data_IF_015650539745
#
_entry.id   IF_015650539745
#
_cell.length_a   1.000
_cell.length_b   1.000
_cell.length_c   1.000
_cell.angle_alpha   90.00
_cell.angle_beta   90.00
_cell.angle_gamma   90.00
#
_symmetry.space_group_name_H-M   'P 1'
#
loop_
_entity.id
_entity.type
_entity.pdbx_description
1 polymer ?
#
# COMPACT_ATOMS: atom_id res chain seq x y z
N UNK A 1 8.08 -40.29 32.50
CA UNK A 1 8.29 -39.55 31.11
C UNK A 1 7.49 -38.23 31.27
N UNK A 2 8.80 -37.16 31.11
CA UNK A 2 8.17 -35.91 31.05
C UNK A 2 7.58 -35.36 30.00
N UNK A 3 6.59 -35.28 29.26
CA UNK A 3 5.77 -35.22 27.85
C UNK A 3 6.15 -33.68 28.35
N UNK A 4 7.19 -32.84 27.98
CA UNK A 4 7.15 -31.65 27.63
C UNK A 4 6.06 -31.03 27.42
N UNK A 5 5.29 -30.45 27.92
CA UNK A 5 3.84 -29.27 27.20
C UNK A 5 4.88 -28.15 26.40
N UNK A 6 5.15 -28.26 25.36
CA UNK A 6 5.57 -26.89 24.64
C UNK A 6 4.38 -26.07 24.87
N UNK A 7 4.49 -24.52 25.37
CA UNK A 7 3.91 -23.78 25.14
C UNK A 7 3.35 -23.47 24.22
N UNK A 8 1.44 -23.60 24.14
CA UNK A 8 0.66 -23.38 23.16
C UNK A 8 1.36 -21.71 22.95
N UNK A 9 1.18 -20.95 21.65
CA UNK A 9 1.23 -19.90 21.31
C UNK A 9 0.43 -19.50 21.91
N UNK A 10 -0.22 -18.15 21.58
CA UNK A 10 -0.99 -17.24 21.44
C UNK A 10 -1.84 -17.70 20.30
N UNK A 11 -3.24 -17.41 20.12
CA UNK A 11 -4.47 -17.32 19.58
C UNK A 11 -4.66 -15.94 19.31
N UNK A 12 -4.77 -15.33 17.72
CA UNK A 12 -4.98 -13.99 17.58
C UNK A 12 -6.35 -13.83 17.09
N UNK A 13 -6.94 -13.07 16.80
CA UNK A 13 -8.30 -12.98 16.06
C UNK A 13 -7.16 -11.69 14.96
N UNK A 14 -7.40 -11.98 13.17
CA UNK A 14 -6.86 -11.68 12.06
C UNK A 14 -6.64 -10.45 12.37
N UNK A 15 -7.18 -9.23 12.30
CA UNK A 15 -7.18 -7.63 12.65
C UNK A 15 -5.95 -7.65 13.72
N UNK A 16 -6.28 -8.04 15.00
CA UNK A 16 -5.02 -7.61 15.66
C UNK A 16 -3.96 -8.42 15.43
N UNK A 17 -3.51 -9.54 14.64
CA UNK A 17 -2.35 -10.25 14.04
C UNK A 17 -1.81 -9.06 13.14
N UNK A 18 -2.67 -8.87 12.09
CA UNK A 18 -1.92 -7.99 11.09
C UNK A 18 -1.25 -6.49 11.51
N UNK A 19 -2.64 -5.68 12.46
CA UNK A 19 -1.98 -4.31 13.31
C UNK A 19 -0.50 -4.43 14.25
N UNK A 20 -0.38 -5.94 14.62
CA UNK A 20 0.93 -5.83 15.55
C UNK A 20 2.00 -6.22 14.63
N UNK A 21 2.25 -6.71 13.00
CA UNK A 21 2.46 -6.92 12.47
C UNK A 21 3.64 -5.94 11.50
N UNK A 22 4.73 -5.75 11.39
CA UNK A 22 5.42 -4.73 10.11
C UNK A 22 6.02 -5.67 9.50
N UNK A 23 6.19 -5.55 8.07
CA UNK A 23 6.93 -6.22 6.51
C UNK A 23 8.06 -5.57 6.31
N UNK A 24 9.61 -5.77 6.19
CA UNK A 24 10.57 -5.17 5.95
C UNK A 24 10.97 -5.93 4.87
N UNK A 25 11.68 -4.72 4.18
CA UNK A 25 12.31 -5.04 2.59
C UNK A 25 13.89 -5.59 2.71
N UNK A 26 14.45 -6.71 3.11
CA UNK A 26 15.48 -6.79 2.85
C UNK A 26 16.39 -7.56 1.31
N UNK A 27 17.70 -7.44 1.50
CA UNK A 27 17.97 -8.65 0.70
C UNK A 27 19.52 -8.98 1.41
N UNK A 28 19.84 -10.60 0.93
CA UNK A 28 20.67 -10.90 0.78
C UNK A 28 22.03 -10.34 0.95
N UNK A 29 22.14 -9.77 0.10
CA UNK A 29 23.48 -8.91 -0.52
C UNK A 29 22.70 -7.70 -1.12
N UNK A 30 23.39 -6.26 -0.49
CA UNK A 30 23.38 -5.39 -1.01
C UNK A 30 24.29 -4.95 -2.74
N UNK A 31 24.83 -5.60 -3.21
CA UNK A 31 25.81 -6.15 -4.52
C UNK A 31 25.26 -6.47 -5.29
N UNK A 32 23.98 -7.10 -5.37
CA UNK A 32 23.04 -8.00 -6.16
C UNK A 32 22.00 -7.15 -7.09
N UNK A 33 20.70 -8.15 -7.29
CA UNK A 33 19.53 -7.46 -7.92
C UNK A 33 18.95 -6.68 -6.20
N UNK A 34 18.92 -5.01 -6.60
CA UNK A 34 18.22 -4.24 -5.52
C UNK A 34 17.32 -3.10 -6.31
N UNK A 35 15.63 -3.48 -6.04
CA UNK A 35 14.86 -2.25 -5.96
C UNK A 35 15.74 -0.98 -7.10
N UNK A 36 16.45 -0.53 -6.03
CA UNK A 36 17.36 0.85 -6.58
C UNK A 36 18.44 0.50 -7.52
N UNK A 37 18.80 -0.75 -8.48
CA UNK A 37 19.83 -0.96 -9.61
C UNK A 37 18.33 -1.30 -10.34
N UNK A 38 17.60 -1.98 -10.10
CA UNK A 38 16.11 -2.51 -10.88
C UNK A 38 15.42 -0.91 -11.29
N UNK A 39 15.26 0.02 -10.53
CA UNK A 39 14.96 2.04 -10.85
C UNK A 39 15.86 2.30 -12.30
N UNK A 40 17.41 2.09 -11.61
CA UNK A 40 18.72 2.01 -12.98
C UNK A 40 18.35 1.93 -13.95
N UNK A 41 18.08 0.35 -14.34
CA UNK A 41 17.72 -0.57 -15.26
C UNK A 41 19.04 -1.36 -14.94
N UNK A 42 19.62 -1.69 -14.40
CA UNK A 42 20.97 -2.05 -13.43
C UNK A 42 20.67 -4.04 -12.95
N UNK A 43 19.80 -4.18 -13.18
CA UNK A 43 18.68 -5.53 -12.49
C UNK A 43 17.31 -5.93 -13.21
N UNK A 44 17.52 -7.26 -13.61
CA UNK A 44 16.29 -7.79 -14.01
C UNK A 44 15.51 -8.47 -12.91
N UNK A 45 13.96 -8.32 -13.18
CA UNK A 45 13.01 -8.46 -12.50
C UNK A 45 13.36 -10.05 -11.57
N UNK A 46 13.82 -11.19 -11.74
CA UNK A 46 14.41 -12.49 -11.22
C UNK A 46 15.25 -11.96 -10.60
N UNK A 47 16.38 -11.50 -10.57
CA UNK A 47 17.74 -10.86 -9.77
C UNK A 47 17.20 -10.23 -8.67
N UNK A 48 16.33 -9.44 -8.86
CA UNK A 48 15.44 -8.84 -7.63
C UNK A 48 14.52 -9.64 -6.91
N UNK A 49 13.91 -10.49 -7.40
CA UNK A 49 13.03 -11.59 -6.90
C UNK A 49 14.24 -12.40 -6.15
N UNK A 50 15.37 -13.11 -6.38
CA UNK A 50 16.37 -14.10 -6.26
C UNK A 50 16.44 -13.01 -4.85
N UNK A 51 16.89 -11.93 -4.76
CA UNK A 51 17.82 -11.36 -3.51
C UNK A 51 16.88 -11.07 -2.72
N UNK A 52 15.64 -10.25 -2.89
CA UNK A 52 14.99 -9.56 -2.14
C UNK A 52 13.96 -10.44 -0.89
N UNK A 53 14.12 -10.42 0.42
CA UNK A 53 13.51 -11.01 1.11
C UNK A 53 12.49 -9.82 1.48
N UNK A 54 11.01 -10.44 1.86
CA UNK A 54 10.07 -10.05 3.09
C UNK A 54 10.19 -10.59 4.24
N UNK A 55 10.86 -9.89 5.64
CA UNK A 55 10.68 -10.01 6.89
C UNK A 55 9.55 -9.39 7.72
N UNK A 56 9.15 -10.30 8.38
CA UNK A 56 8.09 -10.16 9.12
C UNK A 56 8.61 -9.72 10.65
N UNK A 57 8.03 -8.31 11.32
CA UNK A 57 8.30 -7.94 12.88
C UNK A 57 6.74 -7.71 13.49
N UNK A 58 6.48 -8.68 14.57
CA UNK A 58 5.68 -8.76 15.36
C UNK A 58 5.98 -8.16 16.78
N UNK A 59 4.37 -7.59 17.28
CA UNK A 59 4.53 -7.29 18.84
C UNK A 59 3.99 -8.09 19.59
N UNK A 60 4.27 -9.85 19.11
CA UNK A 60 3.97 -10.59 20.12
C UNK A 60 5.01 -11.76 19.63
N UNK A 61 5.01 -12.91 20.37
CA UNK A 61 5.61 -13.57 19.57
C UNK A 61 5.21 -14.99 18.68
N UNK A 62 5.78 -14.87 17.39
CA UNK A 62 5.35 -15.37 16.13
C UNK A 62 5.65 -16.89 16.72
N UNK A 63 6.78 -17.43 17.62
CA UNK A 63 7.32 -18.68 17.53
C UNK A 63 5.62 -19.75 17.65
N UNK A 64 5.19 -20.26 16.82
CA UNK A 64 3.65 -21.09 17.69
C UNK A 64 2.17 -20.26 17.22
N UNK A 65 2.67 -18.74 17.40
CA UNK A 65 1.28 -18.69 17.16
C UNK A 65 0.42 -18.74 15.90
N UNK A 66 -0.83 -18.40 16.40
CA UNK A 66 -2.00 -19.26 14.95
C UNK A 66 -3.28 -17.70 15.29
N UNK A 67 -3.95 -17.43 14.45
CA UNK A 67 -4.31 -16.75 13.63
C UNK A 67 -5.84 -17.33 13.58
N UNK A 68 -7.35 -17.65 14.26
CA UNK A 68 -7.96 -18.39 14.45
C UNK A 68 -7.31 -19.63 14.40
N UNK A 69 -6.72 -20.37 14.61
CA UNK A 69 -6.48 -21.72 15.25
C UNK A 69 -5.35 -22.21 13.68
N UNK A 70 -5.02 -20.91 12.88
CA UNK A 70 -4.09 -21.67 11.73
C UNK A 70 -2.81 -20.94 11.85
N UNK A 71 -1.60 -21.33 11.59
CA UNK A 71 -0.05 -20.84 12.02
C UNK A 71 -0.13 -19.35 10.74
N UNK A 72 0.35 -18.93 11.99
CA UNK A 72 0.60 -16.84 11.57
C UNK A 72 1.50 -16.97 10.13
N UNK A 73 2.28 -17.59 10.18
CA UNK A 73 3.42 -17.31 8.59
C UNK A 73 1.87 -18.05 7.30
N UNK A 74 1.39 -18.52 7.64
CA UNK A 74 0.56 -19.33 6.74
C UNK A 74 -0.58 -18.10 6.42
N UNK A 75 -1.19 -17.76 7.47
CA UNK A 75 -2.16 -16.93 7.54
C UNK A 75 -1.69 -15.38 7.20
N UNK A 76 -0.29 -14.67 7.64
CA UNK A 76 0.34 -13.58 7.03
C UNK A 76 -0.08 -14.02 5.29
N UNK A 77 1.06 -14.89 4.73
CA UNK A 77 0.93 -14.87 3.83
C UNK A 77 -0.17 -15.25 2.55
N UNK A 78 -1.34 -15.60 3.22
CA UNK A 78 -2.59 -15.63 2.90
C UNK A 78 -3.53 -14.49 2.48
N UNK A 79 -2.58 -13.28 3.09
CA UNK A 79 -3.76 -12.22 3.08
C UNK A 79 -3.47 -11.29 1.84
N UNK A 80 -4.25 -10.29 1.53
CA UNK A 80 -4.24 -9.07 0.43
C UNK A 80 -2.92 -8.41 0.67
N UNK A 81 -3.09 -7.84 2.27
CA UNK A 81 -2.30 -6.98 2.34
C UNK A 81 -0.54 -7.62 2.56
N UNK A 82 -0.58 -8.82 2.46
CA UNK A 82 0.98 -9.50 2.12
C UNK A 82 1.30 -9.70 0.69
N UNK A 83 0.17 -9.99 0.05
CA UNK A 83 -0.02 -9.77 -1.37
C UNK A 83 0.61 -9.05 -2.21
N UNK A 84 0.05 -7.87 -1.90
CA UNK A 84 0.08 -6.44 -2.26
C UNK A 84 1.72 -5.46 -2.29
N UNK A 85 1.87 -6.06 -0.66
CA UNK A 85 3.40 -5.53 -0.58
C UNK A 85 4.22 -6.68 -1.41
N UNK A 86 4.11 -8.01 -1.39
CA UNK A 86 5.07 -8.17 -2.22
C UNK A 86 5.13 -7.96 -3.88
N UNK A 87 3.95 -7.87 -4.52
CA UNK A 87 3.51 -7.00 -5.79
C UNK A 87 4.60 -5.93 -5.92
N UNK A 88 4.13 -4.40 -4.66
CA UNK A 88 4.60 -3.36 -4.98
C UNK A 88 5.95 -3.65 -5.07
N UNK A 89 6.70 -4.22 -4.43
CA UNK A 89 7.97 -4.63 -4.41
C UNK A 89 8.92 -5.08 -4.75
N UNK A 90 8.20 -6.13 -5.79
CA UNK A 90 9.06 -6.79 -7.03
C UNK A 90 8.36 -6.83 -8.33
N UNK A 91 7.12 -6.58 -8.45
CA UNK A 91 6.63 -6.16 -10.04
C UNK A 91 6.58 -4.85 -10.20
N UNK A 92 5.69 -4.21 -9.88
CA UNK A 92 5.61 -2.95 -10.00
C UNK A 92 6.06 -2.02 -10.56
N UNK A 93 7.21 -1.99 -10.25
CA UNK A 93 8.76 -1.24 -10.88
C UNK A 93 8.92 -1.67 -11.92
N UNK A 94 8.58 -2.98 -12.86
CA UNK A 94 8.56 -3.88 -13.93
C UNK A 94 7.64 -3.51 -14.70
N UNK A 95 6.53 -3.21 -14.15
CA UNK A 95 5.41 -3.22 -15.25
C UNK A 95 5.32 -1.98 -15.54
N UNK A 96 5.43 -1.03 -14.61
CA UNK A 96 5.95 0.18 -15.45
C UNK A 96 6.59 0.96 -16.07
N UNK A 97 7.82 -0.04 -16.06
CA UNK A 97 8.62 0.09 -16.93
C UNK A 97 8.71 -0.25 -18.68
N UNK A 98 8.10 -1.51 -18.26
CA UNK A 98 7.82 -1.77 -19.45
C UNK A 98 6.31 -1.20 -20.32
N UNK A 99 5.90 -0.84 -19.74
CA UNK A 99 4.87 0.00 -20.47
C UNK A 99 4.85 1.62 -20.53
N UNK A 100 6.05 2.03 -20.25
CA UNK A 100 7.05 3.17 -20.74
C UNK A 100 6.30 4.18 -19.98
N UNK A 101 5.33 4.40 -19.26
CA UNK A 101 4.49 4.95 -17.97
C UNK A 101 5.81 5.45 -16.77
N UNK A 102 6.75 5.72 -17.03
CA UNK A 102 8.09 5.85 -15.87
C UNK A 102 7.90 6.94 -15.42
N UNK A 103 7.96 8.42 -17.24
CA UNK A 103 7.82 9.74 -16.76
C UNK A 103 6.64 10.04 -16.34
N UNK A 104 4.88 9.46 -16.37
CA UNK A 104 3.85 9.77 -16.37
C UNK A 104 3.53 9.38 -14.42
N UNK A 105 4.74 8.14 -14.27
CA UNK A 105 4.02 7.79 -12.97
C UNK A 105 5.09 7.91 -11.94
N UNK A 106 6.19 9.16 -12.12
CA UNK A 106 7.32 9.22 -11.90
C UNK A 106 7.81 9.65 -9.92
N UNK A 107 6.55 10.23 -9.49
CA UNK A 107 6.44 10.15 -8.23
C UNK A 107 6.12 8.65 -7.63
N UNK A 108 5.63 8.00 -8.02
CA UNK A 108 5.17 6.43 -7.60
C UNK A 108 6.26 5.81 -7.95
N UNK A 109 6.81 5.65 -9.09
CA UNK A 109 8.35 5.37 -9.76
C UNK A 109 9.42 5.33 -8.67
N UNK A 110 9.77 6.38 -8.71
CA UNK A 110 11.07 6.70 -7.74
C UNK A 110 10.91 6.77 -6.44
N UNK A 111 9.34 6.11 -5.82
CA UNK A 111 9.08 5.97 -4.72
C UNK A 111 9.64 4.44 -3.67
N UNK A 112 9.20 3.93 -5.05
CA UNK A 112 9.43 2.09 -4.71
C UNK A 112 10.67 1.83 -4.01
N UNK A 113 11.83 2.16 -4.90
CA UNK A 113 13.32 1.73 -4.71
C UNK A 113 13.48 2.25 -3.02
N UNK A 114 12.86 3.42 -2.38
CA UNK A 114 13.18 4.15 -1.06
C UNK A 114 12.52 3.40 -0.31
N UNK A 115 11.15 2.35 -0.48
CA UNK A 115 11.02 1.36 0.79
C UNK A 115 11.38 0.79 1.53
N UNK A 116 11.58 0.89 2.82
CA UNK A 116 12.30 -0.10 3.41
C UNK A 116 11.45 -0.81 4.51
N UNK A 117 10.38 -0.60 5.03
CA UNK A 117 8.98 -1.11 5.81
C UNK A 117 7.36 -0.89 4.60
N UNK A 118 6.62 -1.89 5.29
CA UNK A 118 4.98 -1.85 5.16
C UNK A 118 4.67 -2.34 6.30
N UNK A 119 3.70 -1.32 7.00
CA UNK A 119 2.82 -1.42 8.25
C UNK A 119 1.94 -1.70 7.63
N UNK A 120 1.01 -2.59 8.60
CA UNK A 120 -0.36 -3.79 8.20
C UNK A 120 -0.93 -2.66 9.16
N UNK A 121 -2.00 -1.90 8.80
CA UNK A 121 -3.29 -1.39 9.19
C UNK A 121 -2.40 -0.14 9.87
N UNK A 122 -1.30 0.30 9.28
CA UNK A 122 -0.27 1.56 9.19
C UNK A 122 -1.18 2.76 9.81
N UNK A 123 -0.92 3.68 10.70
CA UNK A 123 -1.20 4.84 11.63
C UNK A 123 -0.51 6.12 10.74
N UNK A 124 -0.69 7.15 9.99
CA UNK A 124 -0.06 8.48 9.61
C UNK A 124 -0.49 9.51 10.86
N UNK A 125 0.01 10.32 10.88
CA UNK A 125 -0.11 11.53 11.94
C UNK A 125 -0.36 12.44 10.67
N UNK A 126 -1.29 13.37 10.66
CA UNK A 126 -1.47 14.67 10.04
C UNK A 126 -1.19 15.56 10.49
N UNK A 127 -0.62 16.75 10.62
CA UNK A 127 -0.64 17.93 10.68
C UNK A 127 -0.72 19.23 9.87
N UNK A 128 -1.97 20.02 10.41
CA UNK A 128 -2.01 21.04 10.09
C UNK A 128 -2.83 22.15 11.02
N UNK A 129 -2.46 23.29 10.43
CA UNK A 129 -2.92 24.85 11.24
C UNK A 129 -4.35 24.86 11.49
N UNK A 130 -4.64 25.12 12.48
CA UNK A 130 -6.26 25.48 12.73
C UNK A 130 -6.38 26.42 13.99
N UNK A 131 -6.80 27.72 13.72
CA UNK A 131 -7.26 28.70 14.34
C UNK A 131 -5.47 29.14 14.59
N UNK A 132 -4.80 29.37 14.14
CA UNK A 132 -3.36 29.50 14.32
C UNK A 132 -2.46 28.68 15.44
N UNK A 133 -2.71 27.11 15.44
CA UNK A 133 -2.12 26.47 16.42
C UNK A 133 -1.90 25.14 15.34
N UNK A 134 -0.77 24.41 16.12
CA UNK A 134 -0.50 23.13 14.81
C UNK A 134 -1.57 22.07 15.78
N UNK A 135 -2.13 21.34 14.91
CA UNK A 135 -3.16 20.18 15.27
C UNK A 135 -2.34 19.23 14.85
N UNK A 136 -2.98 18.09 15.17
CA UNK A 136 -1.98 16.43 14.78
C UNK A 136 -3.63 15.15 14.99
N UNK A 137 -3.33 14.84 14.16
CA UNK A 137 -4.78 13.98 13.98
C UNK A 137 -4.14 12.45 13.34
N UNK A 138 -4.55 11.79 13.81
CA UNK A 138 -4.41 10.08 12.88
C UNK A 138 -5.24 9.66 12.06
N UNK A 139 -4.50 9.57 10.78
CA UNK A 139 -5.38 8.19 9.57
C UNK A 139 -4.73 7.10 9.85
N UNK A 140 -5.54 6.24 9.54
CA UNK A 140 -5.10 4.46 9.33
C UNK A 140 -5.20 4.23 7.97
N UNK A 141 -4.30 3.26 7.29
CA UNK A 141 -4.70 2.98 5.91
C UNK A 141 -4.14 1.58 6.08
N UNK A 142 -4.99 0.35 5.17
CA UNK A 142 -4.38 -1.01 5.67
C UNK A 142 -2.99 -1.21 5.64
N UNK A 143 -2.57 -0.57 4.13
CA UNK A 143 -0.59 -0.39 4.01
C UNK A 143 -0.34 0.90 4.06
N UNK A 144 0.60 0.68 4.99
CA UNK A 144 1.58 1.74 4.82
C UNK A 144 3.15 1.87 4.67
N UNK A 145 3.55 1.87 2.88
CA UNK A 145 4.98 1.89 2.92
C UNK A 145 5.65 3.16 3.29
N UNK A 146 7.10 2.85 4.00
CA UNK A 146 8.14 4.18 4.49
C UNK A 146 8.83 3.57 4.25
N UNK A 147 10.26 5.07 4.21
CA UNK A 147 11.28 4.73 3.65
C UNK A 147 12.15 4.57 5.24
N UNK A 148 13.21 4.68 4.88
CA UNK A 148 14.02 4.22 6.35
C UNK A 148 14.07 5.41 7.66
N UNK A 149 13.48 6.98 7.25
CA UNK A 149 12.82 7.44 8.28
C UNK A 149 11.80 7.45 9.00
N UNK A 150 11.37 6.40 8.14
CA UNK A 150 9.61 6.52 8.83
C UNK A 150 8.86 7.67 7.85
N UNK A 151 8.98 7.92 6.92
CA UNK A 151 8.28 8.98 6.14
C UNK A 151 7.32 7.98 5.06
N UNK A 152 6.10 8.29 5.02
CA UNK A 152 5.04 7.77 3.99
C UNK A 152 5.05 7.58 2.84
N UNK A 153 5.47 6.76 1.80
CA UNK A 153 5.55 6.92 0.64
C UNK A 153 4.49 6.16 -0.20
N UNK A 154 3.91 5.23 0.18
CA UNK A 154 2.73 4.72 -0.80
C UNK A 154 1.77 4.43 0.59
N UNK A 155 0.53 4.93 -0.25
CA UNK A 155 -0.63 3.92 1.16
C UNK A 155 -1.70 3.41 0.52
N UNK A 156 -2.52 2.82 1.25
CA UNK A 156 -3.48 1.37 0.51
C UNK A 156 -4.55 1.00 1.50
N UNK A 157 -5.85 1.14 1.21
CA UNK A 157 -6.99 0.86 1.07
C UNK A 157 -7.40 -1.00 0.56
N UNK A 158 -7.46 -1.64 1.88
CA UNK A 158 -7.51 -3.17 0.87
C UNK A 158 -9.09 -3.17 1.10
N UNK A 159 -10.26 -3.73 0.20
CA UNK A 159 -11.33 -4.47 -0.16
C UNK A 159 -11.04 -6.07 0.03
N UNK A 160 -11.27 -6.74 1.13
CA UNK A 160 -10.96 -8.40 1.08
C UNK A 160 -11.99 -9.16 0.74
N UNK A 161 -13.48 -8.34 0.69
CA UNK A 161 -14.70 -8.89 0.64
C UNK A 161 -15.10 -9.02 -0.99
N UNK A 162 -16.34 -9.42 -1.05
CA UNK A 162 -16.68 -10.22 -2.11
C UNK A 162 -17.68 -8.92 -2.47
N UNK A 163 -17.80 -8.23 -1.80
CA UNK A 163 -18.58 -6.71 -2.21
C UNK A 163 -18.02 -5.64 -2.75
N UNK A 164 -18.20 -4.70 -3.82
CA UNK A 164 -17.27 -4.15 -4.50
C UNK A 164 -16.91 -2.43 -3.98
N UNK A 165 -15.36 -2.81 -3.99
CA UNK A 165 -15.02 -0.88 -4.24
C UNK A 165 -16.36 -0.01 -4.14
N UNK A 166 -16.58 0.86 -2.99
CA UNK A 166 -17.89 1.83 -3.69
C UNK A 166 -17.20 3.21 -3.82
N UNK A 167 -17.92 4.11 -4.57
CA UNK A 167 -17.89 5.34 -4.36
C UNK A 167 -17.72 5.90 -3.18
N UNK A 168 -18.10 6.04 -2.29
CA UNK A 168 -17.92 6.04 -0.30
C UNK A 168 -16.57 5.24 -0.10
N UNK A 169 -15.79 4.52 -0.30
CA UNK A 169 -14.68 4.08 -0.36
C UNK A 169 -13.51 4.89 -1.01
N UNK A 170 -13.67 5.21 -1.97
CA UNK A 170 -12.49 5.45 -3.16
C UNK A 170 -12.63 7.74 -2.30
N UNK A 171 -13.97 8.06 -2.45
CA UNK A 171 -13.80 9.48 -1.48
C UNK A 171 -12.99 9.24 -0.66
N UNK A 172 -13.34 8.65 0.57
CA UNK A 172 -12.43 8.32 1.65
C UNK A 172 -11.16 8.33 1.95
N UNK A 173 -11.05 7.01 1.00
CA UNK A 173 -8.90 7.12 0.65
C UNK A 173 -8.49 8.59 0.06
N UNK A 174 -9.69 8.90 -0.77
CA UNK A 174 -8.83 10.50 -1.55
C UNK A 174 -8.48 11.72 -0.26
N UNK A 175 -9.76 11.83 0.12
CA UNK A 175 -9.73 12.47 1.44
C UNK A 175 -8.24 12.46 2.45
N UNK A 176 -8.17 11.57 2.86
CA UNK A 176 -7.41 11.42 3.75
C UNK A 176 -5.78 11.11 3.13
N UNK A 177 -5.50 10.53 1.58
CA UNK A 177 -4.52 10.85 0.86
C UNK A 177 -4.40 12.27 0.83
N UNK A 178 -5.16 12.87 0.70
CA UNK A 178 -4.86 14.64 0.14
C UNK A 178 -4.49 15.21 1.55
N UNK A 179 -5.01 15.15 2.60
CA UNK A 179 -4.66 15.25 3.84
C UNK A 179 -2.98 15.06 4.50
N UNK A 180 -3.01 13.42 3.76
CA UNK A 180 -1.72 13.17 3.92
C UNK A 180 -0.54 14.09 2.49
N UNK A 181 -0.76 14.02 1.56
CA UNK A 181 0.28 14.97 0.98
C UNK A 181 0.36 16.31 1.56
N UNK A 182 -0.81 16.83 1.57
CA UNK A 182 -0.79 18.51 2.81
C UNK A 182 0.37 18.38 3.99
N UNK A 183 0.48 17.24 4.25
CA UNK A 183 1.26 17.23 6.24
C UNK A 183 3.13 16.75 5.87
N UNK A 184 2.71 15.48 4.46
CA UNK A 184 3.78 15.04 3.78
C UNK A 184 3.81 14.91 2.28
N UNK A 185 5.47 15.19 2.00
CA UNK A 185 6.12 15.46 0.96
C UNK A 185 5.92 14.63 -0.13
N UNK A 186 6.14 13.38 0.74
CA UNK A 186 7.09 12.43 0.26
C UNK A 186 6.17 11.26 -0.43
N UNK A 187 4.44 11.24 0.12
CA UNK A 187 3.84 10.52 -0.78
C UNK A 187 3.68 10.29 -2.19
N UNK A 188 3.70 9.77 -2.64
CA UNK A 188 4.25 9.03 -4.12
C UNK A 188 2.92 8.42 -5.02
N UNK A 189 2.35 7.35 -3.87
CA UNK A 189 0.92 7.30 -4.58
C UNK A 189 -0.18 6.74 -3.25
N UNK A 190 -1.10 6.62 -3.71
CA UNK A 190 -2.26 5.95 -2.69
C UNK A 190 -3.20 5.09 -3.84
N UNK A 191 -3.49 3.53 -2.81
CA UNK A 191 -3.90 2.57 -3.57
C UNK A 191 -5.05 2.04 -3.10
N UNK A 192 -6.51 1.77 -3.92
CA UNK A 192 -7.20 1.35 -3.92
C UNK A 192 -7.60 0.16 -3.85
N UNK A 193 -7.19 -1.33 -3.80
CA UNK A 193 -6.93 -3.08 -3.87
C UNK A 193 -8.55 -3.59 -3.53
N UNK A 194 -8.61 -4.18 -4.39
CA UNK A 194 -9.59 -5.37 -4.31
C UNK A 194 -9.59 -6.73 -4.67
N UNK A 195 -10.21 -7.63 -4.06
CA UNK A 195 -10.05 -8.84 -4.47
C UNK A 195 -11.78 -8.91 -5.48
N UNK A 196 -12.17 -7.93 -6.08
CA UNK A 196 -13.74 -8.33 -6.42
C UNK A 196 -13.75 -7.07 -7.49
N UNK A 197 -14.44 -6.28 -7.55
CA UNK A 197 -14.30 -4.97 -8.72
C UNK A 197 -14.84 -3.49 -8.42
N UNK A 198 -14.50 -2.67 -8.68
CA UNK A 198 -14.92 -1.57 -8.60
C UNK A 198 -16.09 -1.28 -9.06
N UNK A 199 -16.92 -0.12 -8.52
CA UNK A 199 -18.37 0.01 -9.16
C UNK A 199 -18.29 1.05 -9.80
N UNK A 200 -19.25 1.60 -10.70
CA UNK A 200 -19.22 2.89 -11.78
C UNK A 200 -19.05 4.21 -10.80
N UNK A 201 -19.24 4.45 -9.76
CA UNK A 201 -19.00 5.45 -8.96
C UNK A 201 -17.36 5.55 -8.47
N UNK A 202 -16.98 4.42 -8.08
CA UNK A 202 -16.23 4.51 -7.74
C UNK A 202 -14.98 4.70 -9.01
N UNK A 203 -15.29 4.30 -10.50
CA UNK A 203 -14.76 4.86 -11.09
C UNK A 203 -14.52 6.17 -12.12
N UNK A 204 -16.29 6.75 -11.89
CA UNK A 204 -16.05 8.02 -11.99
C UNK A 204 -14.97 8.53 -10.92
N UNK A 205 -15.41 8.46 -9.62
CA UNK A 205 -14.42 9.19 -8.49
C UNK A 205 -13.11 9.57 -8.84
N UNK A 206 -12.19 8.20 -9.44
CA UNK A 206 -11.04 8.19 -9.74
C UNK A 206 -10.51 8.77 -11.49
N UNK A 207 -11.66 8.78 -11.90
CA UNK A 207 -11.32 9.44 -13.37
C UNK A 207 -11.58 11.07 -13.39
N UNK A 208 -12.52 11.62 -12.17
CA UNK A 208 -12.55 13.06 -11.79
C UNK A 208 -11.40 13.32 -11.25
N UNK A 209 -10.68 12.30 -10.22
CA UNK A 209 -9.68 12.90 -9.09
C UNK A 209 -8.36 13.03 -10.14
N UNK A 210 -8.08 12.25 -10.88
CA UNK A 210 -7.31 12.01 -12.24
C UNK A 210 -7.26 12.82 -13.45
N UNK A 211 -8.33 13.51 -13.56
CA UNK A 211 -8.38 14.43 -14.35
C UNK A 211 -9.03 13.80 -16.06
N UNK A 212 -9.36 12.89 -16.12
CA UNK A 212 -9.92 12.26 -17.03
C UNK A 212 -11.32 12.31 -17.56
N UNK A 213 -12.33 12.99 -16.64
CA UNK A 213 -13.27 13.12 -16.85
C UNK A 213 -14.24 13.72 -17.95
N UNK A 214 -14.91 13.70 -19.08
CA UNK A 214 -15.83 13.53 -20.28
C UNK A 214 -16.79 14.73 -19.67
N UNK A 215 -17.57 14.72 -18.44
CA UNK A 215 -18.45 15.36 -18.34
C UNK A 215 -18.54 16.33 -16.45
N UNK A 216 -17.57 17.40 -16.49
CA UNK A 216 -17.06 18.00 -15.68
C UNK A 216 -18.70 18.97 -15.59
N UNK A 217 -19.82 18.44 -14.65
CA UNK A 217 -21.20 19.19 -14.77
C UNK A 217 -22.01 18.99 -13.66
N UNK A 218 -21.67 19.15 -12.52
CA UNK A 218 -22.58 20.47 -11.59
C UNK A 218 -22.40 19.34 -10.20
N UNK A 219 -21.42 19.24 -8.97
CA UNK A 219 -22.06 19.49 -7.61
C UNK A 219 -20.97 19.75 -6.67
N UNK A 220 -19.79 19.44 -7.58
CA UNK A 220 -18.96 19.60 -6.61
C UNK A 220 -18.10 20.61 -6.40
N UNK A 221 -18.24 22.01 -6.39
CA UNK A 221 -17.04 23.36 -6.84
C UNK A 221 -16.19 22.93 -5.56
N UNK A 222 -16.20 22.28 -4.14
CA UNK A 222 -15.34 22.64 -3.59
C UNK A 222 -14.08 21.38 -3.73
N UNK A 223 -14.41 20.15 -4.80
CA UNK A 223 -13.22 19.56 -4.56
C UNK A 223 -12.49 19.70 -5.82
N UNK A 224 -12.80 20.75 -7.27
CA UNK A 224 -12.46 20.92 -8.22
C UNK A 224 -11.21 21.93 -8.12
N UNK A 225 -11.25 22.63 -6.51
CA UNK A 225 -9.87 23.37 -6.13
C UNK A 225 -8.51 22.59 -5.90
N UNK A 226 -9.41 21.39 -5.47
CA UNK A 226 -7.95 20.44 -4.84
C UNK A 226 -7.37 19.53 -6.43
N UNK A 227 -8.32 19.62 -6.86
CA UNK A 227 -7.62 18.67 -8.36
C UNK A 227 -6.30 19.25 -9.06
N UNK A 228 -5.72 20.18 -8.66
CA UNK A 228 -5.01 20.56 -9.58
C UNK A 228 -3.49 20.31 -9.03
N UNK A 229 -3.31 20.03 -7.75
CA UNK A 229 -2.03 19.60 -6.94
C UNK A 229 -2.36 18.69 -6.06
N UNK A 230 -2.71 17.29 -6.23
CA UNK A 230 -2.69 16.25 -5.83
C UNK A 230 -1.03 15.64 -5.39
N UNK A 231 -0.33 16.08 -6.01
CA UNK A 231 0.84 15.44 -6.01
C UNK A 231 1.48 14.28 -5.71
N UNK A 232 0.45 13.43 -5.68
CA UNK A 232 0.10 11.91 -5.56
C UNK A 232 0.20 10.94 -6.85
N UNK A 233 -0.35 9.88 -7.01
CA UNK A 233 -1.09 9.17 -7.84
C UNK A 233 -2.15 8.40 -7.05
N UNK A 234 -3.26 8.31 -7.88
CA UNK A 234 -4.29 7.76 -7.17
C UNK A 234 -3.89 5.92 -8.21
N UNK A 235 -3.92 5.09 -7.53
CA UNK A 235 -3.60 3.62 -8.39
C UNK A 235 -5.00 2.71 -7.39
N UNK A 236 -5.55 2.58 -8.75
CA UNK A 236 -7.23 0.96 -8.65
C UNK A 236 -6.36 -0.36 -9.12
N UNK A 237 -6.27 -1.05 -8.07
CA UNK A 237 -5.62 -2.66 -8.41
C UNK A 237 -6.58 -3.73 -8.00
N UNK A 238 -6.98 -4.36 -9.05
CA UNK A 238 -7.52 -5.51 -8.77
C UNK A 238 -7.16 -7.29 -8.47
N UNK A 239 -7.09 -7.80 -7.32
CA UNK A 239 -6.76 -8.81 -7.19
C UNK A 239 -7.11 -10.52 -7.68
N UNK A 240 -6.90 -11.22 -7.93
CA UNK A 240 -7.08 -12.46 -8.26
C UNK A 240 -6.18 -13.54 -8.08
N UNK A 241 -6.82 -14.41 -7.40
CA UNK A 241 -5.90 -15.30 -7.09
C UNK A 241 -4.31 -15.39 -6.82
N UNK A 242 -4.05 -13.92 -6.10
CA UNK A 242 -3.00 -13.67 -5.51
C UNK A 242 -2.21 -13.00 -6.53
N UNK A 243 -2.66 -12.69 -7.51
CA UNK A 243 -2.15 -11.83 -9.05
C UNK A 243 -2.43 -10.86 -9.24
N UNK A 244 -1.90 -9.79 -8.71
CA UNK A 244 -2.19 -8.28 -8.56
C UNK A 244 -2.25 -7.26 -9.91
N UNK A 245 -3.58 -6.40 -10.50
CA UNK A 245 -3.26 -5.75 -11.54
C UNK A 245 -3.44 -3.99 -11.55
N UNK A 246 -2.65 -3.44 -12.18
CA UNK A 246 -3.13 -1.94 -11.73
C UNK A 246 -3.80 -1.85 -13.30
N UNK A 247 -5.07 -1.08 -12.95
CA UNK A 247 -5.93 -1.04 -13.60
C UNK A 247 -6.10 0.72 -13.97
N UNK A 248 -5.71 1.24 -12.77
CA UNK A 248 -5.89 3.33 -13.16
C UNK A 248 -4.27 3.41 -12.68
N UNK A 249 -3.33 4.14 -13.08
CA UNK A 249 -3.84 4.39 -14.35
C UNK A 249 -3.92 3.18 -15.23
N UNK A 250 -4.35 3.29 -16.16
CA UNK A 250 -4.11 2.20 -17.63
C UNK A 250 -2.64 1.77 -17.84
N UNK A 251 -1.76 1.07 -17.56
CA UNK A 251 -0.67 0.31 -17.91
C UNK A 251 -0.53 -0.42 -18.96
#
# INVERSE_FOLDING_TARGET
SDAGAGAAGVDLDPDEALRKTNLFVRYETKSDGTLEKAHAGDATREEVRENLRIEHHTRFDADGATVDGRPFDEFLRGTIEFGFVDWVTRDLLYEVSETGNRSALSDLYDAIPKVDRAELYGEVSLAYEEEGEERREQETFDVVFRDRMGNPLLVADVNATRDPSTEETMLSLLERSNRLKESSDTLGAAFSVTSSYFEPGALETAADATGGGLFSRGKQRSYVRISRKRGYHLCLVETREGNFHLNVPEL
#
